data_IF_334426937690
#
_entry.id   IF_334426937690
#
_cell.length_a   1.000
_cell.length_b   1.000
_cell.length_c   1.000
_cell.angle_alpha   90.00
_cell.angle_beta   90.00
_cell.angle_gamma   90.00
#
_symmetry.space_group_name_H-M   'P 1'
#
loop_
_entity.id
_entity.type
_entity.pdbx_description
1 polymer ?
#
# COMPACT_ATOMS: atom_id res chain seq x y z
N UNK A 1 23.74 86.89 -38.48
CA UNK A 1 22.45 88.20 -39.11
C UNK A 1 22.50 89.29 -38.37
N UNK A 2 22.55 90.31 -38.94
CA UNK A 2 22.31 91.69 -38.23
C UNK A 2 21.62 92.04 -37.30
N UNK A 3 21.28 92.06 -36.32
CA UNK A 3 19.98 92.35 -35.23
C UNK A 3 19.60 93.46 -35.84
N UNK A 4 18.76 93.69 -36.90
CA UNK A 4 17.89 94.81 -37.49
C UNK A 4 17.10 95.72 -36.67
N UNK A 5 17.96 97.00 -36.32
CA UNK A 5 17.57 97.70 -35.50
C UNK A 5 16.13 98.26 -35.70
N UNK A 6 14.72 97.77 -34.59
CA UNK A 6 13.63 97.59 -34.53
C UNK A 6 12.98 99.05 -34.41
N UNK A 7 13.99 100.42 -34.68
CA UNK A 7 13.94 101.38 -34.86
C UNK A 7 13.85 102.21 -36.37
N UNK A 8 14.75 100.97 -37.22
CA UNK A 8 15.09 101.46 -38.24
C UNK A 8 13.59 102.13 -39.49
N UNK A 9 13.79 103.34 -39.78
CA UNK A 9 12.64 103.36 -41.03
C UNK A 9 12.44 102.42 -42.42
N UNK A 10 11.39 101.97 -42.29
CA UNK A 10 11.78 101.25 -43.12
C UNK A 10 11.21 101.95 -45.04
N UNK A 11 12.24 101.56 -45.61
CA UNK A 11 12.10 102.10 -47.03
C UNK A 11 10.36 101.91 -47.54
N UNK A 12 10.29 102.85 -48.64
CA UNK A 12 8.78 102.55 -49.13
C UNK A 12 8.06 101.31 -49.60
N UNK A 13 9.00 100.52 -50.61
CA UNK A 13 8.85 99.03 -50.94
C UNK A 13 8.95 97.90 -49.23
N UNK A 14 9.42 98.71 -48.76
CA UNK A 14 10.18 97.66 -47.46
C UNK A 14 9.05 97.75 -46.66
N UNK A 15 8.26 98.83 -46.40
CA UNK A 15 7.24 98.59 -45.95
C UNK A 15 5.55 98.10 -46.06
N UNK A 16 5.53 98.02 -47.35
CA UNK A 16 4.55 97.52 -47.91
C UNK A 16 4.40 96.29 -47.97
N UNK A 17 5.55 95.33 -47.72
CA UNK A 17 5.75 94.05 -47.52
C UNK A 17 5.62 94.23 -46.43
N UNK A 18 6.28 94.70 -45.12
CA UNK A 18 5.96 94.81 -43.73
C UNK A 18 4.32 94.85 -43.37
N UNK A 19 3.66 95.49 -43.82
CA UNK A 19 2.09 95.64 -44.11
C UNK A 19 1.75 94.38 -43.90
N UNK A 20 1.67 93.86 -45.40
CA UNK A 20 1.21 92.70 -45.64
C UNK A 20 1.46 91.29 -44.72
N UNK A 21 2.96 91.14 -44.71
CA UNK A 21 3.43 90.50 -43.39
C UNK A 21 2.44 90.66 -41.86
N UNK A 22 2.57 91.54 -41.09
CA UNK A 22 2.03 91.98 -40.24
C UNK A 22 0.42 91.34 -40.50
N UNK A 23 -0.46 91.85 -41.26
CA UNK A 23 -1.69 91.28 -41.96
C UNK A 23 -1.94 89.89 -41.80
N UNK A 24 -0.34 89.19 -42.61
CA UNK A 24 -0.58 87.82 -42.34
C UNK A 24 -0.73 87.21 -41.63
N UNK A 25 0.37 88.00 -40.44
CA UNK A 25 0.85 87.09 -39.11
C UNK A 25 0.13 87.42 -37.87
N UNK A 26 -0.91 88.36 -38.13
CA UNK A 26 -2.03 88.80 -37.29
C UNK A 26 -3.45 87.52 -37.60
N UNK A 27 -3.57 87.59 -38.62
CA UNK A 27 -4.72 86.54 -39.06
C UNK A 27 -4.20 84.82 -38.97
N UNK A 28 -3.10 84.66 -38.73
CA UNK A 28 -2.26 83.31 -38.88
C UNK A 28 -2.34 82.97 -36.97
N UNK A 29 -2.08 84.34 -36.43
CA UNK A 29 -2.01 84.49 -34.69
C UNK A 29 -3.37 83.96 -34.53
N UNK A 30 -4.24 84.92 -34.64
CA UNK A 30 -6.23 85.04 -34.64
C UNK A 30 -6.51 83.12 -34.52
N UNK A 31 -5.96 82.90 -35.49
CA UNK A 31 -6.13 81.50 -35.96
C UNK A 31 -5.12 80.10 -35.11
N UNK A 32 -4.18 80.81 -34.91
CA UNK A 32 -3.46 79.51 -33.54
C UNK A 32 -3.99 79.84 -32.14
N UNK A 33 -4.36 81.42 -31.82
CA UNK A 33 -5.63 81.27 -30.72
C UNK A 33 -6.90 80.69 -30.82
N UNK A 34 -7.40 80.50 -31.72
CA UNK A 34 -8.48 79.82 -31.72
C UNK A 34 -8.29 78.76 -31.77
N UNK A 35 -7.56 77.74 -32.04
CA UNK A 35 -7.31 76.63 -32.52
C UNK A 35 -6.49 76.52 -31.08
N UNK A 36 -5.74 76.61 -30.32
CA UNK A 36 -5.48 77.10 -29.05
C UNK A 36 -7.06 76.61 -27.98
N UNK A 37 -7.50 77.30 -27.86
CA UNK A 37 -8.66 77.49 -26.98
C UNK A 37 -10.06 76.39 -27.73
N UNK A 38 -9.87 75.83 -28.56
CA UNK A 38 -10.41 74.81 -29.32
C UNK A 38 -9.94 73.07 -28.54
N UNK A 39 -8.26 73.36 -28.30
CA UNK A 39 -7.64 72.50 -28.25
C UNK A 39 -7.92 72.30 -26.33
N UNK A 40 -7.76 73.33 -25.68
CA UNK A 40 -7.77 73.10 -24.29
C UNK A 40 -8.94 72.98 -23.55
N UNK A 41 -10.53 73.42 -24.41
CA UNK A 41 -11.24 73.02 -24.46
C UNK A 41 -11.59 71.55 -24.82
N UNK A 42 -11.34 70.83 -25.71
CA UNK A 42 -11.01 69.18 -26.08
C UNK A 42 -10.39 68.73 -24.38
N UNK A 43 -9.33 69.21 -24.50
CA UNK A 43 -8.46 68.56 -23.29
C UNK A 43 -8.97 68.58 -21.50
N UNK A 44 -9.89 69.72 -21.58
CA UNK A 44 -10.44 69.90 -20.63
C UNK A 44 -11.50 68.37 -20.03
N UNK A 45 -12.39 68.54 -21.55
CA UNK A 45 -13.50 68.02 -21.80
C UNK A 45 -12.73 66.14 -21.78
N UNK A 46 -11.42 66.02 -22.34
CA UNK A 46 -11.19 64.44 -22.33
C UNK A 46 -10.82 64.05 -20.57
N UNK A 47 -10.55 65.44 -19.81
CA UNK A 47 -10.17 65.17 -18.03
C UNK A 47 -11.09 64.84 -17.48
N UNK A 48 -12.23 65.45 -18.10
CA UNK A 48 -13.52 65.05 -17.59
C UNK A 48 -14.45 63.76 -17.92
N UNK A 49 -14.13 63.47 -18.80
CA UNK A 49 -14.32 62.11 -19.11
C UNK A 49 -14.01 60.95 -18.30
N UNK A 50 -12.27 61.17 -18.88
CA UNK A 50 -11.44 60.22 -17.73
C UNK A 50 -11.27 60.46 -16.10
N UNK A 51 -12.10 61.64 -15.52
CA UNK A 51 -12.58 61.04 -14.71
C UNK A 51 -13.42 60.13 -14.20
N UNK A 52 -14.48 60.82 -14.89
CA UNK A 52 -16.24 60.21 -14.64
C UNK A 52 -15.99 58.43 -14.88
N UNK A 53 -14.98 58.34 -16.03
CA UNK A 53 -14.95 56.72 -16.06
C UNK A 53 -14.19 56.19 -15.24
N UNK A 54 -13.03 57.17 -14.27
CA UNK A 54 -11.86 56.48 -13.34
C UNK A 54 -13.26 56.09 -12.30
N UNK A 55 -14.08 57.07 -11.66
CA UNK A 55 -14.83 57.05 -10.98
C UNK A 55 -15.93 55.92 -11.07
N UNK A 56 -16.15 55.68 -12.38
CA UNK A 56 -17.52 54.48 -12.72
C UNK A 56 -16.76 53.25 -12.70
N UNK A 57 -15.17 53.06 -13.01
CA UNK A 57 -14.66 52.02 -12.98
C UNK A 57 -13.80 51.52 -11.86
N UNK A 58 -13.97 52.13 -10.83
CA UNK A 58 -13.59 52.26 -9.13
C UNK A 58 -14.99 51.86 -8.40
N UNK A 59 -16.14 52.13 -8.71
CA UNK A 59 -17.73 51.78 -8.34
C UNK A 59 -17.92 50.51 -9.14
N UNK A 60 -17.60 49.94 -10.28
CA UNK A 60 -17.57 48.25 -10.56
C UNK A 60 -16.59 47.35 -10.05
N UNK A 61 -15.80 47.96 -9.73
CA UNK A 61 -14.85 47.09 -9.12
C UNK A 61 -15.13 46.93 -7.36
N UNK A 62 -15.76 48.20 -7.02
CA UNK A 62 -16.14 48.08 -5.49
C UNK A 62 -17.50 46.95 -5.43
N UNK A 63 -18.31 47.23 -6.29
CA UNK A 63 -19.42 46.14 -6.94
C UNK A 63 -19.04 44.63 -7.14
N UNK A 64 -18.04 44.52 -7.51
CA UNK A 64 -17.52 42.82 -8.20
C UNK A 64 -16.76 42.29 -6.82
N UNK A 65 -15.68 43.14 -5.99
CA UNK A 65 -15.66 42.96 -4.59
C UNK A 65 -17.08 42.64 -3.80
N UNK A 66 -17.97 43.25 -3.43
CA UNK A 66 -18.85 42.99 -2.74
C UNK A 66 -19.62 41.36 -3.20
N UNK A 67 -20.07 41.41 -4.85
CA UNK A 67 -20.20 39.93 -5.12
C UNK A 67 -19.48 38.82 -4.33
N UNK A 68 -17.95 39.30 -4.72
CA UNK A 68 -17.65 37.77 -4.62
C UNK A 68 -17.63 37.73 -2.69
N UNK A 69 -17.82 38.81 -2.11
CA UNK A 69 -17.45 38.55 -1.04
C UNK A 69 -18.79 37.88 -0.34
N UNK A 70 -20.46 38.30 -1.22
CA UNK A 70 -21.28 37.59 -1.14
C UNK A 70 -21.53 36.11 -1.62
N UNK A 71 -20.81 35.79 -2.46
CA UNK A 71 -20.75 34.30 -3.29
C UNK A 71 -19.93 33.52 -2.03
N UNK A 72 -19.39 34.03 -1.69
CA UNK A 72 -18.38 33.19 -0.63
C UNK A 72 -19.01 33.11 0.55
N UNK A 73 -19.98 33.51 1.30
CA UNK A 73 -20.49 33.79 2.03
C UNK A 73 -21.80 33.38 1.96
N UNK A 74 -22.40 32.68 0.51
CA UNK A 74 -23.41 31.60 0.05
C UNK A 74 -22.82 30.54 0.37
N UNK A 75 -21.53 30.47 -0.55
CA UNK A 75 -21.03 28.97 -0.87
C UNK A 75 -20.15 28.41 0.63
N UNK A 76 -20.21 29.26 1.66
CA UNK A 76 -19.88 28.34 2.75
C UNK A 76 -21.03 28.11 3.46
N UNK A 77 -22.33 28.96 3.41
CA UNK A 77 -23.24 28.76 4.35
C UNK A 77 -24.18 27.21 3.30
N UNK A 78 -24.13 27.28 2.21
CA UNK A 78 -24.25 25.72 1.38
C UNK A 78 -23.32 24.61 1.66
N UNK A 79 -21.80 24.51 1.74
CA UNK A 79 -21.05 23.74 2.27
C UNK A 79 -21.97 23.22 3.47
N UNK A 80 -22.10 24.01 4.45
CA UNK A 80 -22.72 24.38 5.88
C UNK A 80 -24.12 23.03 6.16
N UNK A 81 -25.00 23.54 4.71
CA UNK A 81 -26.65 22.95 4.91
C UNK A 81 -26.13 21.25 4.47
N UNK A 82 -25.38 21.53 3.54
CA UNK A 82 -24.99 19.69 2.64
C UNK A 82 -24.23 19.33 3.97
N UNK A 83 -23.17 19.77 4.27
CA UNK A 83 -22.95 18.78 5.57
C UNK A 83 -24.21 18.38 6.66
N UNK A 84 -24.89 19.43 7.21
CA UNK A 84 -25.80 19.11 8.04
C UNK A 84 -26.93 18.10 7.53
N UNK A 85 -27.28 18.01 6.24
CA UNK A 85 -28.20 17.40 5.45
C UNK A 85 -27.85 16.06 4.81
N UNK A 86 -26.31 15.57 5.05
CA UNK A 86 -25.54 14.80 4.35
C UNK A 86 -26.22 13.57 4.72
N UNK A 87 -26.71 12.37 3.48
CA UNK A 87 -27.21 10.92 4.14
C UNK A 87 -26.56 10.75 5.27
N UNK A 88 -25.13 10.53 4.99
CA UNK A 88 -24.44 9.44 5.94
C UNK A 88 -24.61 10.31 7.49
N UNK A 89 -24.99 11.39 7.94
CA UNK A 89 -25.40 11.48 9.08
C UNK A 89 -26.78 10.82 9.82
N UNK A 90 -27.68 10.81 9.27
CA UNK A 90 -28.72 9.85 9.04
C UNK A 90 -29.37 8.78 9.11
N UNK A 91 -27.87 7.97 8.31
CA UNK A 91 -27.77 6.34 8.84
C UNK A 91 -27.36 6.17 10.47
N UNK A 92 -28.28 4.76 10.95
CA UNK A 92 -27.81 4.50 11.91
C UNK A 92 -26.48 3.98 12.43
N UNK A 93 -26.39 3.80 13.87
CA UNK A 93 -24.97 3.34 13.99
C UNK A 93 -24.66 2.13 13.38
N UNK A 94 -25.59 0.89 13.79
CA UNK A 94 -25.01 0.14 12.66
C UNK A 94 -24.50 -0.06 11.24
N UNK A 95 -25.38 0.49 10.53
CA UNK A 95 -25.00 0.79 9.19
C UNK A 95 -23.64 1.51 9.02
N UNK A 96 -23.26 2.44 10.13
CA UNK A 96 -22.03 3.31 9.71
C UNK A 96 -20.72 2.02 10.87
N UNK A 97 -21.17 1.08 11.38
CA UNK A 97 -20.04 0.24 11.64
C UNK A 97 -19.91 -1.36 10.49
N UNK A 98 -20.95 -1.36 10.20
CA UNK A 98 -20.97 -2.23 8.91
C UNK A 98 -20.09 -1.88 7.94
N UNK A 99 -20.39 -0.06 7.58
CA UNK A 99 -19.61 0.27 6.42
C UNK A 99 -17.93 0.56 7.05
N UNK A 100 -17.67 0.75 8.34
CA UNK A 100 -16.47 0.79 9.26
C UNK A 100 -15.79 -0.83 9.08
N UNK A 101 -16.77 -1.77 9.03
CA UNK A 101 -15.79 -3.56 8.42
C UNK A 101 -15.65 -3.50 7.42
N UNK A 102 -16.40 -3.35 6.25
CA UNK A 102 -16.08 -3.47 4.78
C UNK A 102 -15.04 -2.04 4.67
N UNK A 103 -14.83 -1.44 5.17
CA UNK A 103 -13.73 -0.85 4.60
C UNK A 103 -12.55 -1.11 5.54
N UNK A 104 -12.48 -1.58 6.45
CA UNK A 104 -11.57 -3.13 7.24
C UNK A 104 -11.09 -3.53 6.35
N UNK A 105 -12.15 -4.85 5.91
CA UNK A 105 -11.72 -5.79 5.10
C UNK A 105 -11.02 -5.62 3.65
N UNK A 106 -11.88 -4.50 2.65
CA UNK A 106 -11.13 -4.40 1.74
C UNK A 106 -9.63 -3.81 1.98
N UNK A 107 -9.32 -2.78 2.81
CA UNK A 107 -8.13 -2.63 2.90
C UNK A 107 -7.00 -3.50 3.36
N UNK A 108 -7.86 -4.77 4.48
CA UNK A 108 -7.02 -6.14 4.76
C UNK A 108 -6.59 -7.30 3.40
N UNK A 109 -7.71 -7.36 2.94
CA UNK A 109 -7.71 -8.14 1.13
C UNK A 109 -6.46 -7.21 0.70
N UNK A 110 -6.57 -5.82 0.28
CA UNK A 110 -5.26 -5.34 -0.51
C UNK A 110 -4.36 -5.63 -0.07
N UNK A 111 -3.80 -5.85 1.15
CA UNK A 111 -2.35 -6.43 2.03
C UNK A 111 -2.88 -7.87 1.83
N UNK A 112 -3.61 -8.50 1.39
CA UNK A 112 -2.86 -10.07 1.26
C UNK A 112 -2.88 -10.39 -0.14
N UNK A 113 -2.88 -9.70 -1.19
CA UNK A 113 -3.04 -9.62 -2.96
C UNK A 113 -2.23 -9.29 -3.20
N UNK A 114 -1.37 -7.77 -2.55
CA UNK A 114 0.19 -7.65 -3.16
C UNK A 114 1.24 -8.81 -2.78
N UNK A 115 0.93 -9.31 -4.05
CA UNK A 115 2.64 -10.45 -3.93
C UNK A 115 3.99 -9.76 -4.87
N UNK A 116 3.10 -8.73 -5.06
CA UNK A 116 4.04 -7.46 -6.20
C UNK A 116 5.13 -6.69 -5.00
N UNK A 117 6.45 -6.93 -5.34
CA UNK A 117 7.53 -6.13 -4.26
C UNK A 117 7.23 -4.17 -4.34
N UNK A 118 6.57 -3.41 -4.82
CA UNK A 118 6.58 -2.41 -5.66
C UNK A 118 5.65 -1.25 -4.98
N UNK A 119 4.50 -1.75 -3.86
CA UNK A 119 3.64 -0.81 -2.91
C UNK A 119 3.52 -0.38 -2.25
N UNK A 120 5.00 0.06 -0.88
CA UNK A 120 5.29 1.52 0.08
C UNK A 120 3.17 1.42 0.67
N UNK A 121 2.35 1.86 -0.55
CA UNK A 121 0.86 2.68 -0.33
C UNK A 121 0.49 1.75 0.52
N UNK A 122 0.07 0.56 0.69
CA UNK A 122 -0.71 -0.86 1.16
C UNK A 122 -0.87 -0.82 2.40
N UNK A 123 0.37 -0.72 2.80
CA UNK A 123 0.45 -0.60 4.54
C UNK A 123 -0.14 0.31 5.88
N UNK A 124 0.14 1.37 4.86
CA UNK A 124 -0.06 2.98 5.55
C UNK A 124 -1.84 3.12 5.15
N UNK A 125 -2.11 2.41 4.18
CA UNK A 125 -3.42 2.41 4.22
C UNK A 125 -4.73 1.77 5.03
N UNK A 126 -4.23 0.76 5.43
CA UNK A 126 -4.74 -0.29 6.75
C UNK A 126 -4.61 -0.10 7.25
N UNK A 127 -3.35 -0.09 8.18
CA UNK A 127 -3.01 0.76 9.73
C UNK A 127 -3.70 2.05 10.05
N UNK A 128 -4.32 2.88 9.24
CA UNK A 128 -4.82 4.06 9.59
C UNK A 128 -6.34 3.58 9.69
N UNK A 129 -7.03 3.03 9.04
CA UNK A 129 -8.27 3.21 8.92
C UNK A 129 -9.10 3.17 10.54
N UNK A 130 -8.40 2.96 11.68
CA UNK A 130 -9.31 2.90 12.89
C UNK A 130 -9.37 4.19 13.12
N UNK A 131 -7.99 5.26 12.32
CA UNK A 131 -7.66 6.50 13.35
C UNK A 131 -8.85 7.32 12.50
N UNK A 132 -8.57 7.26 10.53
CA UNK A 132 -9.25 7.86 9.95
C UNK A 132 -10.65 7.64 10.10
N UNK A 133 -11.39 6.67 10.40
CA UNK A 133 -13.10 6.64 10.68
C UNK A 133 -13.08 7.87 11.84
N UNK A 134 -12.35 7.38 13.31
CA UNK A 134 -11.99 8.27 14.29
C UNK A 134 -11.25 9.83 14.17
N UNK A 135 -11.15 10.33 12.96
CA UNK A 135 -10.99 11.76 12.92
C UNK A 135 -12.49 12.44 11.90
N UNK A 136 -12.69 12.18 11.70
CA UNK A 136 -13.76 12.12 10.71
C UNK A 136 -14.84 13.39 11.52
N UNK A 137 -15.91 12.67 12.64
CA UNK A 137 -16.26 13.56 13.54
C UNK A 137 -16.62 12.84 14.95
N UNK A 138 -17.07 13.74 15.83
CA UNK A 138 -17.64 13.04 17.24
C UNK A 138 -17.88 12.01 17.17
N UNK A 139 -19.44 11.20 16.30
CA UNK A 139 -20.41 10.56 16.35
C UNK A 139 -19.33 8.78 15.63
N UNK A 140 -18.31 9.62 14.83
CA UNK A 140 -17.55 8.56 14.11
C UNK A 140 -16.28 7.69 14.97
N UNK A 141 -16.34 8.83 15.93
CA UNK A 141 -14.65 8.53 16.69
C UNK A 141 -15.42 7.45 17.94
N UNK A 142 -16.73 8.28 18.51
CA UNK A 142 -17.17 7.25 19.57
C UNK A 142 -17.95 6.20 19.31
N UNK A 143 -18.05 5.52 17.46
CA UNK A 143 -18.37 4.06 17.06
C UNK A 143 -17.14 3.64 16.83
N UNK A 144 -16.20 3.92 15.87
CA UNK A 144 -14.91 3.56 16.10
C UNK A 144 -14.20 2.65 17.38
N UNK A 145 -14.13 3.65 18.50
CA UNK A 145 -13.92 3.19 19.65
C UNK A 145 -14.36 2.07 20.06
N UNK A 146 -15.69 2.08 19.95
CA UNK A 146 -16.73 1.42 20.54
C UNK A 146 -16.53 -0.39 19.61
N UNK A 147 -16.05 -0.03 18.89
CA UNK A 147 -16.04 -1.03 17.78
C UNK A 147 -15.24 -1.51 17.68
N UNK A 148 -14.95 -2.79 18.12
CA UNK A 148 -13.72 -3.78 18.98
C UNK A 148 -12.77 -4.09 17.37
N UNK A 149 -13.51 -4.78 16.64
CA UNK A 149 -12.86 -5.38 15.81
C UNK A 149 -11.90 -4.06 14.68
N UNK A 150 -12.71 -2.98 14.65
CA UNK A 150 -11.38 -2.34 14.00
C UNK A 150 -10.15 -2.23 14.53
N UNK A 151 -9.57 -2.24 15.84
CA UNK A 151 -8.85 -3.14 16.46
C UNK A 151 -8.04 -3.81 16.16
N UNK A 152 -8.75 -5.18 16.15
CA UNK A 152 -8.19 -6.71 15.61
C UNK A 152 -7.02 -6.55 14.84
N UNK A 153 -6.83 -5.81 14.25
CA UNK A 153 -6.07 -5.73 13.07
C UNK A 153 -4.70 -4.61 13.01
N UNK A 154 -3.74 -5.48 13.05
CA UNK A 154 -2.72 -4.74 13.77
C UNK A 154 -1.72 -5.08 12.42
N UNK A 155 -1.51 -3.84 11.50
CA UNK A 155 -0.38 -3.90 10.64
C UNK A 155 1.01 -3.13 11.35
N UNK A 156 2.11 -3.40 11.32
CA UNK A 156 3.33 -3.01 11.54
C UNK A 156 4.40 -3.23 10.36
N UNK A 157 4.94 -1.86 10.10
CA UNK A 157 5.63 -1.86 8.70
C UNK A 157 6.77 -1.28 9.40
N UNK A 158 7.92 -2.07 10.03
CA UNK A 158 8.80 -1.13 10.52
C UNK A 158 10.07 -0.68 9.83
N UNK A 159 9.73 -0.70 8.25
CA UNK A 159 10.68 -0.24 7.34
C UNK A 159 9.67 1.59 6.98
N UNK A 160 9.10 1.38 7.37
CA UNK A 160 7.96 2.90 6.69
C UNK A 160 8.08 4.22 7.67
N UNK A 161 8.71 3.29 9.13
CA UNK A 161 8.84 4.86 9.79
C UNK A 161 10.21 4.62 10.66
N UNK A 162 10.52 6.23 10.70
CA UNK A 162 11.82 5.81 11.82
C UNK A 162 11.53 5.78 13.21
N UNK A 163 12.18 5.04 13.79
CA UNK A 163 12.17 4.92 15.13
C UNK A 163 10.86 3.80 15.98
N UNK A 164 11.00 2.83 17.29
CA UNK A 164 10.56 1.93 17.55
C UNK A 164 9.49 2.78 18.63
N UNK A 165 9.52 4.42 19.47
CA UNK A 165 8.80 4.89 19.67
C UNK A 165 7.72 5.05 19.44
N UNK A 166 6.96 5.21 18.19
CA UNK A 166 5.75 5.61 17.14
C UNK A 166 5.43 4.59 17.32
N UNK A 167 5.62 3.08 16.74
CA UNK A 167 5.12 1.36 16.68
C UNK A 167 5.06 1.27 18.43
N UNK A 168 5.50 1.59 19.65
CA UNK A 168 5.02 1.62 20.60
C UNK A 168 4.23 2.27 21.23
N UNK A 169 3.87 3.28 20.71
CA UNK A 169 2.86 3.95 21.18
C UNK A 169 1.34 3.55 20.02
N UNK A 170 1.88 3.31 18.98
CA UNK A 170 0.57 2.20 17.88
C UNK A 170 0.48 1.16 18.68
N UNK A 171 1.35 0.24 19.17
CA UNK A 171 1.08 -1.09 19.79
C UNK A 171 -0.08 -1.01 20.88
N UNK A 172 0.51 -0.06 21.94
CA UNK A 172 -0.02 0.19 23.27
C UNK A 172 -1.28 0.87 22.64
N UNK A 173 -1.75 1.83 22.25
CA UNK A 173 -3.12 2.17 21.85
C UNK A 173 -3.66 1.15 21.41
N UNK A 174 -3.73 0.09 20.86
CA UNK A 174 -4.04 -0.70 20.10
C UNK A 174 -4.55 -2.11 21.39
N UNK A 175 -3.68 -2.21 22.21
CA UNK A 175 -3.88 -3.27 23.42
C UNK A 175 -4.64 -2.35 23.62
N UNK A 176 -4.24 -1.34 24.78
CA UNK A 176 -5.48 -0.57 25.60
C UNK A 176 -7.00 -0.52 24.41
N UNK A 177 -7.35 -0.54 22.95
CA UNK A 177 -8.39 -0.26 22.61
C UNK A 177 -9.17 -2.00 22.94
N UNK A 178 -8.04 -2.86 22.83
CA UNK A 178 -8.36 -4.95 23.16
C UNK A 178 -8.47 -5.06 24.36
N UNK A 179 -8.24 -3.92 24.99
CA UNK A 179 -7.87 -4.75 26.95
C UNK A 179 -9.13 -4.95 27.24
N UNK A 180 -10.72 -4.72 26.50
CA UNK A 180 -11.74 -5.13 27.20
C UNK A 180 -12.43 -6.42 26.79
N UNK A 181 -11.54 -6.69 26.06
CA UNK A 181 -12.39 -7.76 25.00
C UNK A 181 -11.47 -8.98 24.03
N UNK A 182 -11.92 -10.12 24.47
CA UNK A 182 -11.24 -11.53 24.43
C UNK A 182 -11.87 -11.81 22.71
N UNK A 183 -11.37 -10.33 21.95
CA UNK A 183 -10.96 -10.22 20.19
C UNK A 183 -9.52 -11.48 19.89
N UNK A 184 -9.89 -12.49 19.18
CA UNK A 184 -8.77 -12.48 18.19
C UNK A 184 -8.16 -11.84 17.37
N UNK A 185 -6.75 -11.49 17.95
CA UNK A 185 -6.22 -10.40 16.67
C UNK A 185 -5.09 -10.98 15.76
N UNK A 186 -5.33 -10.79 14.70
CA UNK A 186 -4.28 -10.32 13.28
C UNK A 186 -3.64 -9.72 13.36
N UNK A 187 -1.84 -9.97 13.09
CA UNK A 187 -0.97 -9.36 12.98
C UNK A 187 0.01 -9.26 12.05
N UNK A 188 0.11 -8.18 10.92
CA UNK A 188 0.59 -8.27 9.62
C UNK A 188 2.05 -7.75 10.59
N UNK A 189 2.83 -8.11 10.37
CA UNK A 189 4.53 -7.42 10.33
C UNK A 189 5.38 -7.67 9.24
N UNK A 190 5.78 -6.55 8.28
CA UNK A 190 6.80 -6.32 7.50
C UNK A 190 8.46 -5.86 8.34
N UNK A 191 9.40 -5.91 8.06
CA UNK A 191 10.46 -5.75 8.53
C UNK A 191 11.56 -5.76 7.77
N UNK A 192 11.98 -4.73 7.44
CA UNK A 192 13.18 -4.18 6.16
C UNK A 192 14.51 -4.78 6.57
N UNK A 193 15.37 -4.29 5.77
CA UNK A 193 17.03 -4.79 5.34
C UNK A 193 17.77 -3.63 7.11
N UNK A 194 17.14 -2.54 7.10
CA UNK A 194 17.78 -1.28 7.51
C UNK A 194 17.41 -1.67 9.14
N UNK A 195 16.92 -2.17 9.56
CA UNK A 195 16.18 -2.65 11.22
C UNK A 195 17.01 -3.32 11.94
N UNK A 196 18.27 -3.75 11.03
CA UNK A 196 18.78 -4.55 11.47
C UNK A 196 20.60 -3.70 12.68
N UNK A 197 20.43 -2.66 12.05
CA UNK A 197 21.39 -1.22 12.61
C UNK A 197 20.60 -0.69 14.07
N UNK A 198 19.91 -0.53 13.77
CA UNK A 198 18.96 0.11 15.40
C UNK A 198 18.05 -0.91 16.28
N UNK A 199 18.43 -2.52 15.97
CA UNK A 199 17.77 -3.06 16.91
C UNK A 199 18.08 -3.18 18.33
N UNK A 200 19.33 -1.89 18.48
CA UNK A 200 19.79 -2.53 19.92
C UNK A 200 18.66 -1.87 21.13
N UNK A 201 18.14 -1.31 20.87
CA UNK A 201 16.90 -0.12 21.79
C UNK A 201 15.54 -0.44 22.06
N UNK A 202 14.65 -1.37 21.29
CA UNK A 202 13.35 -1.66 21.72
C UNK A 202 12.58 -2.53 22.23
N UNK A 203 13.48 -2.79 23.68
CA UNK A 203 12.58 -3.41 24.14
C UNK A 203 10.98 -3.40 25.09
N UNK A 204 10.93 -2.29 25.03
CA UNK A 204 9.42 -1.74 25.28
C UNK A 204 8.77 -2.35 24.12
N UNK A 205 8.71 -1.93 22.94
CA UNK A 205 8.10 -2.14 21.64
C UNK A 205 7.88 -3.41 21.93
N UNK A 206 8.82 -4.63 21.93
CA UNK A 206 8.53 -5.82 21.64
C UNK A 206 7.73 -6.12 23.16
N UNK A 207 7.80 -5.85 24.24
CA UNK A 207 6.90 -5.91 25.27
C UNK A 207 5.76 -5.78 25.23
N UNK A 208 5.16 -4.71 24.16
CA UNK A 208 3.99 -4.88 24.37
C UNK A 208 3.22 -5.86 23.13
N UNK A 209 4.31 -6.28 22.38
CA UNK A 209 3.89 -7.26 21.22
C UNK A 209 3.88 -8.75 21.57
N UNK A 210 4.79 -8.76 22.45
CA UNK A 210 4.34 -9.88 23.97
C UNK A 210 3.51 -9.99 24.81
N UNK A 211 2.89 -9.08 25.32
CA UNK A 211 1.07 -8.62 25.52
C UNK A 211 0.46 -8.85 24.88
N UNK A 212 0.56 -9.16 23.41
CA UNK A 212 -0.77 -9.30 22.65
C UNK A 212 -0.84 -10.79 21.63
N UNK A 213 -0.15 -11.25 22.24
CA UNK A 213 0.75 -13.16 21.31
C UNK A 213 -0.50 -13.99 22.25
N UNK A 214 -0.93 -13.64 23.35
CA UNK A 214 -2.14 -14.26 24.41
C UNK A 214 -3.50 -14.34 23.38
N UNK A 215 -3.56 -13.47 22.49
CA UNK A 215 -5.02 -13.04 21.96
C UNK A 215 -4.72 -13.05 20.62
N UNK A 216 -3.45 -13.10 19.97
CA UNK A 216 -3.19 -13.36 18.78
C UNK A 216 -3.69 -14.75 17.78
N UNK A 217 -4.45 -14.67 17.01
CA UNK A 217 -4.93 -15.71 15.92
C UNK A 217 -4.46 -15.87 14.91
N UNK A 218 -3.77 -14.49 14.28
CA UNK A 218 -3.26 -14.88 12.89
C UNK A 218 -1.85 -14.16 13.07
N UNK A 219 -1.13 -14.72 12.70
CA UNK A 219 0.10 -13.44 12.14
C UNK A 219 0.64 -13.67 11.00
N UNK A 220 1.64 -12.93 10.21
CA UNK A 220 1.70 -12.71 8.83
C UNK A 220 2.67 -11.86 9.00
N UNK A 221 4.26 -12.37 8.53
CA UNK A 221 5.52 -11.94 8.68
C UNK A 221 5.99 -11.68 7.62
N UNK A 222 6.46 -10.84 7.08
CA UNK A 222 7.36 -10.67 6.05
C UNK A 222 9.00 -9.77 6.48
N UNK A 223 9.48 -10.76 6.09
CA UNK A 223 10.91 -10.00 6.88
C UNK A 223 12.16 -10.09 5.75
N UNK A 224 12.74 -8.95 5.65
CA UNK A 224 13.71 -8.96 4.15
C UNK A 224 14.31 -10.12 4.12
N UNK A 225 15.35 -10.75 3.13
CA UNK A 225 16.07 -11.79 2.60
C UNK A 225 17.70 -11.44 3.63
N UNK A 226 17.82 -9.67 3.18
CA UNK A 226 18.93 -9.86 4.06
C UNK A 226 19.25 -10.15 6.09
N UNK A 227 18.08 -9.67 6.40
CA UNK A 227 18.14 -10.22 7.92
C UNK A 227 18.45 -11.68 7.73
N UNK A 228 18.44 -12.51 7.24
CA UNK A 228 18.92 -13.96 7.40
C UNK A 228 20.09 -14.14 7.66
N UNK A 229 20.72 -12.84 7.07
CA UNK A 229 22.07 -13.41 7.75
C UNK A 229 23.05 -12.98 8.99
N UNK A 230 21.84 -11.72 9.66
CA UNK A 230 22.61 -11.66 10.45
C UNK A 230 22.05 -12.09 11.91
N UNK A 231 20.67 -12.49 11.48
CA UNK A 231 19.71 -13.68 12.51
C UNK A 231 18.89 -12.19 12.76
N UNK A 232 17.86 -13.19 13.76
CA UNK A 232 16.33 -12.53 14.37
C UNK A 232 16.99 -11.45 15.97
N UNK A 233 16.23 -10.39 15.57
CA UNK A 233 16.63 -9.37 16.76
C UNK A 233 15.70 -10.69 17.83
N UNK A 234 16.81 -10.06 19.62
CA UNK A 234 16.25 -10.71 20.78
C UNK A 234 14.49 -10.51 21.21
N UNK A 235 14.37 -9.08 20.47
CA UNK A 235 13.09 -8.82 20.87
C UNK A 235 12.08 -9.14 20.23
N UNK A 236 12.81 -10.25 18.60
CA UNK A 236 11.82 -10.89 17.66
C UNK A 236 11.44 -12.13 18.25
N UNK A 237 12.74 -12.63 19.07
CA UNK A 237 12.76 -14.57 19.55
C UNK A 237 11.96 -14.08 20.53
N UNK A 238 11.96 -12.86 21.28
CA UNK A 238 11.11 -13.46 22.42
C UNK A 238 9.91 -13.42 22.15
N UNK A 239 9.69 -12.18 21.16
CA UNK A 239 8.04 -12.33 20.27
C UNK A 239 7.39 -13.72 20.03
N UNK A 240 8.17 -14.45 19.31
CA UNK A 240 7.79 -15.35 18.37
C UNK A 240 8.01 -16.46 19.84
N UNK A 241 8.59 -16.89 20.87
CA UNK A 241 8.81 -17.67 21.52
C UNK A 241 8.19 -17.28 22.96
N UNK A 242 6.85 -16.48 22.44
CA UNK A 242 5.83 -16.05 23.38
C UNK A 242 4.55 -17.09 23.47
N UNK A 243 3.65 -16.98 24.45
CA UNK A 243 2.28 -18.28 24.85
C UNK A 243 1.32 -17.56 23.71
N UNK A 244 1.12 -18.53 22.47
CA UNK A 244 0.39 -18.17 21.78
C UNK A 244 -0.57 -19.07 21.99
N UNK A 245 -1.51 -18.98 22.99
CA UNK A 245 -2.58 -19.87 22.83
C UNK A 245 -3.89 -19.78 22.18
N UNK A 246 -3.64 -18.92 21.11
CA UNK A 246 -4.93 -18.78 19.93
C UNK A 246 -4.92 -19.02 18.42
N UNK A 247 -3.29 -18.90 18.52
CA UNK A 247 -2.51 -18.83 17.23
C UNK A 247 -3.25 -20.11 16.46
N UNK A 248 -3.70 -19.94 15.22
CA UNK A 248 -4.35 -20.73 14.36
C UNK A 248 -3.54 -20.60 13.04
N UNK A 249 -3.26 -19.57 12.54
CA UNK A 249 -2.74 -19.06 11.52
C UNK A 249 -1.13 -18.55 11.61
N UNK A 250 -0.33 -18.78 10.83
CA UNK A 250 1.08 -18.28 10.95
C UNK A 250 1.58 -18.34 9.27
N UNK A 251 1.79 -17.47 9.25
CA UNK A 251 2.50 -16.95 7.50
C UNK A 251 3.79 -16.47 7.68
N UNK A 252 4.75 -16.87 7.13
CA UNK A 252 6.24 -15.83 7.52
C UNK A 252 6.69 -16.44 6.26
N UNK A 253 7.18 -15.13 5.80
CA UNK A 253 8.26 -15.33 4.05
C UNK A 253 9.52 -14.40 4.63
N UNK A 254 10.37 -15.06 3.98
CA UNK A 254 11.76 -14.54 4.02
C UNK A 254 12.55 -13.83 5.40
N UNK A 255 12.49 -14.80 6.77
CA UNK A 255 12.91 -14.82 7.93
C UNK A 255 13.63 -15.74 8.40
N UNK A 256 13.89 -16.76 8.13
CA UNK A 256 14.53 -17.80 8.76
C UNK A 256 15.90 -18.54 8.16
N UNK A 257 16.77 -18.25 9.05
CA UNK A 257 18.23 -18.40 8.56
C UNK A 257 18.66 -20.26 9.01
N UNK A 258 18.08 -20.33 9.76
CA UNK A 258 18.10 -21.85 10.56
C UNK A 258 16.91 -22.28 11.33
N UNK A 259 16.49 -23.64 11.39
CA UNK A 259 15.26 -24.24 11.68
C UNK A 259 15.22 -24.28 13.54
N UNK A 260 16.20 -23.99 14.06
CA UNK A 260 16.79 -23.76 15.53
C UNK A 260 15.71 -22.57 15.64
N UNK A 261 15.57 -21.60 15.06
CA UNK A 261 14.77 -20.74 15.20
C UNK A 261 13.01 -20.70 15.41
N UNK A 262 12.64 -22.13 15.21
CA UNK A 262 11.48 -22.17 15.06
C UNK A 262 10.95 -23.03 16.01
N UNK A 263 11.41 -23.01 16.79
CA UNK A 263 11.34 -23.06 18.71
C UNK A 263 10.02 -22.26 19.06
N UNK A 264 9.07 -21.52 18.31
CA UNK A 264 7.89 -21.07 18.59
C UNK A 264 6.74 -22.17 18.52
N UNK A 265 7.21 -23.38 17.58
CA UNK A 265 6.06 -24.38 17.45
C UNK A 265 5.95 -25.12 18.60
N UNK A 266 7.04 -25.42 19.66
CA UNK A 266 6.38 -26.06 20.46
C UNK A 266 5.13 -26.21 21.75
N UNK A 267 5.07 -24.87 21.49
CA UNK A 267 3.83 -23.59 22.21
C UNK A 267 2.64 -23.58 21.36
N UNK A 268 2.75 -24.00 19.69
CA UNK A 268 1.54 -23.41 19.37
C UNK A 268 0.76 -25.00 18.68
N UNK A 269 -0.43 -25.27 20.02
CA UNK A 269 -0.81 -27.04 20.08
C UNK A 269 -1.98 -26.87 19.08
N UNK A 270 -2.07 -25.20 18.84
CA UNK A 270 -3.72 -25.18 18.14
C UNK A 270 -3.66 -24.12 16.72
N UNK A 271 -2.04 -24.46 15.85
CA UNK A 271 -2.02 -23.90 14.65
C UNK A 271 -2.51 -25.06 13.64
N UNK A 272 -3.53 -24.38 12.91
CA UNK A 272 -4.14 -25.30 11.74
C UNK A 272 -3.79 -24.85 10.43
N UNK A 273 -2.93 -23.39 10.18
CA UNK A 273 -2.30 -23.21 9.08
C UNK A 273 -1.22 -22.76 9.13
N UNK A 274 -0.05 -23.29 8.53
CA UNK A 274 1.23 -22.87 8.14
C UNK A 274 1.71 -22.43 6.74
N UNK A 275 2.12 -21.24 6.47
CA UNK A 275 2.76 -20.67 5.61
C UNK A 275 4.16 -20.26 5.85
N UNK A 276 4.88 -20.57 4.95
CA UNK A 276 6.47 -20.38 5.38
C UNK A 276 7.14 -20.67 3.79
N UNK A 277 7.62 -19.07 3.75
CA UNK A 277 8.24 -18.93 2.68
C UNK A 277 9.76 -18.21 2.24
N UNK A 278 10.37 -18.94 1.32
CA UNK A 278 11.90 -18.50 1.22
C UNK A 278 12.57 -19.03 2.27
N UNK A 279 12.57 -20.06 3.21
CA UNK A 279 13.37 -20.30 4.58
C UNK A 279 14.07 -21.61 4.23
N UNK A 280 15.07 -21.52 4.86
CA UNK A 280 15.89 -22.40 5.31
C UNK A 280 15.92 -22.99 6.37
N UNK A 281 15.10 -24.68 6.27
CA UNK A 281 14.44 -25.10 6.92
C UNK A 281 15.31 -26.83 7.13
N UNK A 282 16.00 -26.58 8.83
CA UNK A 282 16.42 -28.29 8.88
C UNK A 282 15.14 -28.95 9.18
N UNK A 283 14.77 -29.91 8.51
CA UNK A 283 13.07 -30.52 8.46
C UNK A 283 13.72 -31.57 9.98
N UNK A 284 14.49 -32.02 9.87
CA UNK A 284 14.74 -32.42 11.14
C UNK A 284 14.41 -31.90 12.79
N UNK A 285 14.38 -30.73 12.60
CA UNK A 285 14.07 -30.53 13.88
C UNK A 285 12.93 -29.60 13.90
N UNK A 286 11.87 -30.34 13.15
CA UNK A 286 10.58 -29.32 13.00
C UNK A 286 9.43 -30.39 14.40
N UNK A 287 8.98 -29.69 15.30
CA UNK A 287 8.37 -29.86 16.27
C UNK A 287 7.17 -31.35 15.40
N UNK A 288 6.63 -32.06 16.15
CA UNK A 288 4.92 -32.65 15.69
C UNK A 288 4.28 -31.43 15.84
N UNK A 289 3.37 -31.71 14.67
CA UNK A 289 3.08 -30.79 14.16
C UNK A 289 0.97 -31.59 13.98
N UNK A 290 0.50 -31.81 15.01
CA UNK A 290 -0.84 -32.75 14.83
C UNK A 290 -2.36 -32.21 14.82
N UNK A 291 -2.22 -30.58 15.00
CA UNK A 291 -3.15 -29.97 14.42
C UNK A 291 -3.23 -29.03 13.25
N UNK A 292 -2.29 -29.25 12.45
CA UNK A 292 -1.64 -28.63 10.99
C UNK A 292 -2.63 -29.40 9.46
N UNK A 293 -3.68 -28.22 9.30
CA UNK A 293 -4.34 -28.99 8.08
C UNK A 293 -3.68 -28.33 6.90
N UNK A 294 -3.76 -27.32 6.66
CA UNK A 294 -2.87 -26.45 5.70
C UNK A 294 -1.44 -25.92 5.61
N UNK A 295 -0.90 -26.56 4.58
CA UNK A 295 0.79 -26.12 4.80
C UNK A 295 0.97 -25.46 3.66
N UNK A 296 1.91 -24.73 3.55
CA UNK A 296 2.80 -23.98 2.24
C UNK A 296 3.97 -23.87 2.95
N UNK A 297 4.69 -24.28 1.67
CA UNK A 297 6.43 -24.28 2.49
C UNK A 297 7.33 -24.24 0.68
N UNK A 298 7.76 -22.81 1.00
CA UNK A 298 8.61 -22.87 -0.10
C UNK A 298 10.30 -22.29 0.57
N UNK A 299 11.17 -23.39 0.82
CA UNK A 299 12.22 -23.53 1.04
C UNK A 299 13.47 -22.93 0.35
N UNK A 300 14.16 -22.40 0.71
CA UNK A 300 15.43 -22.13 0.02
C UNK A 300 16.30 -23.23 -0.35
N UNK A 301 17.09 -23.08 -1.30
CA UNK A 301 17.70 -24.39 -1.56
C UNK A 301 17.32 -25.52 -2.15
N UNK A 302 17.71 -26.96 -2.59
CA UNK A 302 17.83 -28.07 -2.59
C UNK A 302 17.43 -28.52 -1.39
N UNK A 303 15.94 -29.92 -1.31
CA UNK A 303 15.66 -30.35 -0.11
C UNK A 303 15.23 -31.70 -1.08
N UNK A 304 16.09 -32.87 -0.25
CA UNK A 304 15.93 -34.32 -0.35
C UNK A 304 14.71 -34.67 -0.01
N UNK A 305 14.27 -35.65 -0.59
CA UNK A 305 13.36 -36.77 -0.70
C UNK A 305 13.36 -37.21 1.04
N UNK A 306 14.17 -37.49 1.67
CA UNK A 306 14.70 -38.16 3.29
C UNK A 306 14.04 -36.90 4.09
N UNK A 307 14.18 -35.65 3.70
CA UNK A 307 13.86 -34.34 4.31
C UNK A 307 12.51 -33.97 4.34
N UNK A 308 12.19 -34.17 3.01
CA UNK A 308 10.64 -33.78 2.60
C UNK A 308 9.81 -35.28 3.67
N UNK A 309 10.33 -36.60 3.35
CA UNK A 309 9.61 -37.19 4.34
C UNK A 309 9.79 -37.49 5.56
N UNK A 310 10.72 -36.54 6.02
CA UNK A 310 10.98 -36.64 7.66
C UNK A 310 9.81 -35.37 7.84
N UNK A 311 10.00 -33.80 6.89
CA UNK A 311 9.09 -33.29 7.22
C UNK A 311 7.33 -33.40 7.10
N UNK A 312 7.12 -34.37 6.14
CA UNK A 312 5.98 -34.45 6.42
C UNK A 312 4.82 -35.67 7.27
N UNK A 313 6.36 -36.52 7.53
CA UNK A 313 5.60 -37.40 9.03
C UNK A 313 5.24 -36.66 10.47
N UNK A 314 6.07 -35.44 10.17
CA UNK A 314 5.64 -34.63 11.92
C UNK A 314 4.10 -33.64 11.67
N UNK A 315 3.32 -34.28 10.16
CA UNK A 315 2.15 -33.04 10.10
C UNK A 315 1.05 -34.09 9.61
N UNK A 316 0.67 -35.48 10.44
CA UNK A 316 0.13 -36.39 10.11
C UNK A 316 -1.57 -35.92 9.41
N UNK A 317 -1.95 -34.63 9.91
CA UNK A 317 -3.21 -34.13 9.16
C UNK A 317 -3.61 -33.49 8.37
N UNK A 318 -2.94 -33.32 7.99
CA UNK A 318 -2.96 -31.98 6.48
C UNK A 318 -3.75 -32.46 5.71
N UNK A 319 -4.31 -31.75 5.37
CA UNK A 319 -5.27 -31.88 3.94
C UNK A 319 -5.39 -30.99 2.74
N UNK A 320 -4.27 -29.65 3.13
CA UNK A 320 -3.72 -28.90 2.01
C UNK A 320 -2.64 -28.91 2.18
N UNK A 321 -1.35 -29.27 1.86
CA UNK A 321 -0.43 -29.08 0.91
C UNK A 321 0.26 -28.62 -0.52
N UNK A 322 0.62 -27.48 -0.06
CA UNK A 322 1.66 -26.58 -0.85
C UNK A 322 2.90 -26.41 -0.71
N UNK A 323 3.69 -27.17 -1.95
CA UNK A 323 5.23 -27.21 -1.73
C UNK A 323 5.83 -26.35 -2.90
N UNK A 324 6.65 -25.49 -3.10
CA UNK A 324 7.47 -24.41 -3.90
C UNK A 324 8.99 -24.88 -3.46
N UNK A 325 9.34 -25.89 -4.72
CA UNK A 325 10.89 -26.01 -3.86
C UNK A 325 11.69 -25.95 -5.23
N UNK A 326 12.88 -25.33 -5.21
CA UNK A 326 13.41 -24.63 -6.22
C UNK A 326 14.54 -26.24 -6.69
N UNK A 327 14.55 -27.04 -6.12
CA UNK A 327 15.20 -28.44 -6.71
C UNK A 327 14.97 -29.50 -5.57
N UNK A 328 14.01 -30.72 -6.27
CA UNK A 328 13.91 -31.83 -5.42
C UNK A 328 15.31 -32.93 -5.58
N UNK A 329 16.12 -32.61 -4.91
CA UNK A 329 17.36 -33.70 -4.86
C UNK A 329 16.83 -35.17 -4.52
N UNK A 330 16.92 -36.28 -5.24
CA UNK A 330 16.32 -37.18 -5.07
C UNK A 330 17.60 -38.61 -4.95
N UNK A 331 17.68 -39.21 -3.43
CA UNK A 331 18.38 -40.18 -3.03
C UNK A 331 18.34 -41.59 -3.81
N UNK A 332 19.03 -42.34 -3.78
CA UNK A 332 18.57 -43.87 -5.08
C UNK A 332 18.02 -45.05 -4.15
N UNK A 333 17.67 -43.95 -2.85
CA UNK A 333 16.32 -45.03 -2.47
C UNK A 333 15.05 -44.68 -1.98
N UNK A 334 14.54 -45.63 -2.27
CA UNK A 334 12.79 -45.19 -2.91
C UNK A 334 12.33 -45.06 -1.11
N UNK A 335 11.53 -43.93 -1.31
CA UNK A 335 11.25 -43.53 0.10
C UNK A 335 9.50 -43.52 -0.37
N UNK A 336 8.81 -43.93 0.50
CA UNK A 336 7.64 -43.54 0.40
C UNK A 336 6.99 -42.42 1.64
N UNK A 337 6.39 -41.87 1.20
CA UNK A 337 5.95 -40.75 1.80
C UNK A 337 3.94 -40.67 1.76
N UNK A 338 3.67 -40.68 3.18
CA UNK A 338 2.19 -41.43 3.09
C UNK A 338 1.61 -40.28 3.70
N UNK A 339 0.49 -39.94 3.05
CA UNK A 339 -0.58 -38.29 3.60
C UNK A 339 -1.95 -39.01 3.52
N UNK A 340 -2.36 -39.55 4.86
CA UNK A 340 -3.53 -40.68 4.50
C UNK A 340 -4.95 -39.64 4.45
N UNK A 341 -4.58 -37.61 4.85
CA UNK A 341 -5.70 -37.01 4.78
C UNK A 341 -5.79 -36.25 3.69
N UNK A 342 -4.55 -36.22 2.54
CA UNK A 342 -4.30 -35.07 1.99
C UNK A 342 -5.97 -35.03 0.81
N UNK A 343 -6.41 -33.97 0.91
CA UNK A 343 -7.31 -33.78 -0.14
C UNK A 343 -6.68 -33.07 -1.45
N UNK A 344 -5.84 -32.08 -0.94
CA UNK A 344 -5.58 -31.08 -1.59
C UNK A 344 -3.30 -30.81 -1.99
N UNK A 345 -3.34 -31.63 -3.00
CA UNK A 345 -1.47 -31.25 -3.18
C UNK A 345 -0.90 -30.13 -4.32
N UNK A 346 -0.60 -29.59 -4.04
CA UNK A 346 0.37 -28.35 -5.12
C UNK A 346 1.76 -28.66 -4.75
N UNK A 347 2.23 -29.06 -6.15
CA UNK A 347 3.77 -29.24 -5.93
C UNK A 347 4.45 -28.28 -6.88
N UNK A 348 5.05 -27.27 -6.88
CA UNK A 348 5.97 -26.81 -7.92
C UNK A 348 7.77 -27.05 -7.69
N UNK A 349 8.34 -27.67 -8.31
CA UNK A 349 9.88 -28.39 -8.64
C UNK A 349 10.15 -28.29 -9.68
N UNK A 350 11.74 -27.93 -9.98
CA UNK A 350 12.57 -28.96 -10.42
C UNK A 350 13.26 -29.84 -10.51
N UNK A 351 13.41 -30.99 -11.57
CA UNK A 351 13.43 -32.20 -11.20
C UNK A 351 14.69 -32.73 -11.80
N UNK A 352 16.02 -32.33 -11.60
CA UNK A 352 16.92 -32.83 -12.14
C UNK A 352 17.44 -34.44 -12.57
N UNK A 353 17.32 -35.36 -11.80
CA UNK A 353 17.37 -36.49 -11.59
C UNK A 353 15.99 -37.32 -10.94
N UNK A 354 15.63 -38.78 -11.70
CA UNK A 354 14.39 -39.55 -11.45
C UNK A 354 14.06 -39.97 -10.27
N UNK A 355 13.58 -39.02 -9.93
CA UNK A 355 13.03 -39.72 -8.65
C UNK A 355 12.06 -41.23 -7.58
N UNK A 356 13.22 -41.43 -7.32
CA UNK A 356 12.43 -42.63 -6.38
C UNK A 356 11.69 -42.27 -5.09
N UNK A 357 10.58 -41.34 -5.26
CA UNK A 357 9.78 -40.48 -4.45
C UNK A 357 8.36 -41.35 -4.80
N UNK A 358 7.89 -42.11 -3.58
CA UNK A 358 6.59 -42.56 -4.10
C UNK A 358 5.74 -42.53 -3.01
N UNK A 359 5.14 -41.57 -3.18
CA UNK A 359 3.28 -40.60 -2.67
C UNK A 359 2.09 -41.96 -2.16
N UNK A 360 1.91 -41.71 -1.34
CA UNK A 360 0.36 -42.82 -0.59
C UNK A 360 -0.53 -41.43 -0.26
N UNK A 361 -1.34 -41.53 -1.20
CA UNK A 361 -2.42 -40.24 -0.85
C UNK A 361 -3.64 -40.84 -1.71
N UNK A 362 -4.17 -41.56 -0.63
CA UNK A 362 -5.61 -42.67 -0.61
C UNK A 362 -6.92 -41.29 -0.34
N UNK A 363 -6.89 -40.30 -0.13
CA UNK A 363 -7.97 -39.33 -0.23
C UNK A 363 -8.06 -38.02 -1.63
N UNK A 364 -6.94 -38.61 -2.13
CA UNK A 364 -6.64 -37.01 -2.93
C UNK A 364 -8.09 -36.25 -3.77
N UNK A 365 -8.05 -34.99 -3.92
CA UNK A 365 -9.34 -34.95 -4.38
C UNK A 365 -8.57 -33.92 -5.97
N UNK A 366 -7.69 -32.94 -5.37
CA UNK A 366 -7.39 -32.01 -6.07
C UNK A 366 -5.86 -32.23 -6.48
N UNK A 367 -5.01 -32.37 -7.20
CA UNK A 367 -3.61 -32.36 -7.69
C UNK A 367 -3.15 -30.71 -8.73
N UNK A 368 -2.10 -30.17 -8.15
CA UNK A 368 -1.80 -29.51 -8.95
C UNK A 368 0.04 -29.30 -9.30
N UNK A 369 0.69 -29.92 -10.02
CA UNK A 369 2.06 -30.16 -10.97
C UNK A 369 2.38 -29.17 -11.79
N UNK A 370 3.58 -28.24 -10.82
CA UNK A 370 4.38 -27.31 -11.70
C UNK A 370 5.80 -28.17 -11.75
N UNK A 371 5.84 -28.98 -12.79
CA UNK A 371 7.23 -29.65 -12.81
C UNK A 371 8.26 -29.19 -13.82
N UNK A 372 9.62 -28.90 -13.43
CA UNK A 372 10.55 -28.45 -14.45
C UNK A 372 11.50 -29.46 -14.36
N UNK A 373 12.45 -29.52 -15.28
CA UNK A 373 13.66 -30.02 -15.90
C UNK A 373 13.33 -31.42 -16.62
N UNK A 374 14.30 -32.08 -16.62
CA UNK A 374 14.16 -33.49 -18.00
C UNK A 374 13.57 -34.70 -17.61
N UNK A 375 13.89 -34.94 -16.00
CA UNK A 375 13.53 -35.86 -15.24
C UNK A 375 11.62 -35.62 -14.62
N UNK A 376 10.99 -34.47 -15.00
CA UNK A 376 9.65 -33.95 -14.07
C UNK A 376 8.86 -35.15 -14.81
N UNK A 377 8.83 -35.57 -15.84
CA UNK A 377 7.77 -37.34 -16.53
C UNK A 377 7.65 -38.13 -15.60
N UNK A 378 8.61 -38.61 -14.97
CA UNK A 378 8.70 -39.89 -14.54
C UNK A 378 8.18 -39.37 -13.12
N UNK A 379 8.73 -38.34 -12.58
CA UNK A 379 8.21 -38.05 -11.19
C UNK A 379 6.28 -37.54 -11.50
N UNK A 380 6.28 -37.28 -12.66
CA UNK A 380 4.53 -37.12 -12.90
C UNK A 380 3.85 -38.34 -13.01
N UNK A 381 4.50 -38.81 -13.43
CA UNK A 381 3.85 -41.04 -13.89
C UNK A 381 3.79 -41.46 -12.44
N UNK A 382 5.18 -41.21 -11.49
CA UNK A 382 5.16 -41.90 -10.24
C UNK A 382 3.70 -41.40 -9.34
N UNK A 383 3.31 -39.65 -9.19
CA UNK A 383 2.45 -39.20 -8.48
C UNK A 383 1.66 -39.75 -9.11
N UNK A 384 1.19 -39.67 -10.65
CA UNK A 384 -0.31 -40.78 -11.37
C UNK A 384 -0.59 -41.80 -10.38
N UNK A 385 0.36 -42.40 -10.69
CA UNK A 385 0.35 -44.05 -10.88
C UNK A 385 0.04 -44.03 -8.79
N UNK A 386 0.49 -42.97 -7.90
CA UNK A 386 0.10 -43.01 -6.85
C UNK A 386 -1.44 -42.73 -6.36
N UNK A 387 -1.71 -41.65 -7.12
CA UNK A 387 -2.95 -40.75 -7.11
C UNK A 387 -4.17 -41.96 -8.14
N UNK A 388 -4.03 -42.86 -8.36
CA UNK A 388 -4.79 -43.77 -8.90
C UNK A 388 -5.82 -43.88 -8.11
N UNK A 389 -6.70 -42.86 -7.47
CA UNK A 389 -7.69 -42.68 -6.55
C UNK A 389 -9.13 -42.14 -7.19
N UNK A 390 -9.77 -43.17 -7.26
CA UNK A 390 -11.32 -42.48 -7.75
C UNK A 390 -12.15 -41.43 -7.43
N UNK A 391 -11.38 -40.85 -5.98
CA UNK A 391 -11.63 -39.46 -5.98
C UNK A 391 -11.13 -38.26 -6.44
N UNK A 392 -9.73 -38.63 -7.17
CA UNK A 392 -9.55 -37.13 -8.17
C UNK A 392 -10.54 -36.96 -8.77
N UNK A 393 -10.79 -35.36 -8.71
CA UNK A 393 -11.78 -34.20 -9.20
C UNK A 393 -10.98 -33.54 -10.18
N UNK A 394 -9.83 -32.64 -9.78
CA UNK A 394 -8.81 -31.87 -10.47
C UNK A 394 -7.72 -32.46 -10.44
N UNK A 395 -7.59 -32.18 -11.72
CA UNK A 395 -5.61 -32.62 -12.14
C UNK A 395 -5.39 -31.12 -13.28
N UNK A 396 -4.36 -30.46 -12.56
CA UNK A 396 -3.82 -29.36 -13.47
C UNK A 396 -2.06 -29.83 -13.69
N UNK A 397 -2.11 -29.70 -14.67
CA UNK A 397 -0.43 -30.13 -14.96
C UNK A 397 0.23 -28.83 -15.85
N UNK A 398 1.30 -27.98 -14.99
CA UNK A 398 1.81 -27.00 -15.73
C UNK A 398 3.44 -27.85 -15.95
N UNK A 399 3.53 -28.73 -17.01
CA UNK A 399 5.13 -28.86 -17.39
C UNK A 399 5.02 -28.09 -18.72
N UNK A 400 6.33 -27.50 -18.30
CA UNK A 400 7.08 -26.06 -19.69
C UNK A 400 7.37 -26.97 -20.36
N UNK A 401 7.88 -28.69 -20.14
CA UNK A 401 8.48 -29.53 -21.30
C UNK A 401 7.56 -29.89 -22.21
N UNK A 402 5.84 -30.64 -21.61
CA UNK A 402 5.07 -30.38 -22.57
C UNK A 402 4.46 -29.67 -23.48
N UNK A 403 4.66 -27.83 -23.20
CA UNK A 403 4.27 -26.73 -23.98
C UNK A 403 4.98 -27.19 -24.93
N UNK A 404 6.40 -27.74 -24.79
CA UNK A 404 7.22 -27.48 -25.70
C UNK A 404 7.34 -28.34 -26.86
N UNK A 405 6.78 -29.64 -26.18
CA UNK A 405 6.56 -30.74 -27.43
C UNK A 405 5.79 -30.28 -28.00
N UNK A 406 4.11 -29.58 -27.46
CA UNK A 406 2.87 -29.73 -28.49
C UNK A 406 2.80 -28.50 -29.25
N UNK A 407 3.83 -27.47 -29.34
CA UNK A 407 4.25 -26.52 -30.09
C UNK A 407 4.58 -27.19 -31.58
N UNK A 408 3.76 -27.38 -32.16
CA UNK A 408 3.22 -27.92 -33.57
C UNK A 408 4.12 -26.89 -34.30
N UNK A 409 5.20 -26.97 -35.61
CA UNK A 409 5.17 -26.24 -36.44
C UNK A 409 4.42 -25.23 -36.88
N UNK A 410 4.71 -24.08 -37.05
CA UNK A 410 3.32 -23.21 -37.73
C UNK A 410 3.87 -23.39 -39.55
N UNK A 411 2.87 -24.12 -40.01
CA UNK A 411 3.12 -24.09 -41.22
C UNK A 411 3.13 -22.48 -41.91
#
# INVERSE_FOLDING_TARGET
MSSLNPDRYAGPAEAVLLREQITQDTKDSRQLQTRVQQALTAQHNVELALAAATEAAESARGYTHLLLAQESAVQQRLTRAHGLLHPIRSLPDDILVEIFRVDLDLHWRALQADDDDDDDLSCFGTQNVPFKLAAVCRRWRQLAIATPVLWSFLVIDLEAIDGFERWTSYVRTMRQRLKNLRLPVSIYLRAGSHLLEQTVDSSEFWEEMCALAYHTRSIVAIVASDILLRGPSPGWCRFMTSQFNSLKDLAISNGWGRARDLIVFPRALHLATLSVYHFWLSWDDLPALDGLRNVTLSPQGSVTGDQLGAAVSKMPCVEYLSLQLSVLQTSSDTRQISLPRLHTLKLSTRCDEPSALVFSLPVIEALELSLGGSTGNAMLMDILHAAQVPSLRKLSINSHSIRQRLALPTA
#
